data_IF_394724151895
#
_entry.id   IF_394724151895
#
_cell.length_a   1.000
_cell.length_b   1.000
_cell.length_c   1.000
_cell.angle_alpha   90.00
_cell.angle_beta   90.00
_cell.angle_gamma   90.00
#
_symmetry.space_group_name_H-M   'P 1'
#
loop_
_entity.id
_entity.type
_entity.pdbx_description
1 polymer ?
#
# COMPACT_ATOMS: atom_id res chain seq x y z
N UNK A 1 -31.25 5.35 -17.34
CA UNK A 1 -30.10 4.78 -16.77
C UNK A 1 -30.64 4.47 -15.69
N UNK A 2 -30.51 2.71 -14.81
CA UNK A 2 -31.04 3.33 -13.36
C UNK A 2 -29.53 3.65 -12.28
N UNK A 3 -29.93 4.51 -11.47
CA UNK A 3 -28.49 4.98 -10.64
C UNK A 3 -28.57 3.90 -9.97
N UNK A 4 -26.74 3.09 -10.04
CA UNK A 4 -26.30 2.28 -9.17
C UNK A 4 -26.37 2.28 -7.74
N UNK A 5 -27.14 1.60 -7.23
CA UNK A 5 -26.71 1.91 -5.45
C UNK A 5 -25.45 1.73 -4.83
N UNK A 6 -25.12 2.23 -3.94
CA UNK A 6 -24.05 2.23 -3.15
C UNK A 6 -24.52 2.06 -1.65
N UNK A 7 -23.87 2.22 -0.78
CA UNK A 7 -23.61 1.96 0.26
C UNK A 7 -22.11 1.91 0.91
N UNK A 8 -22.15 3.25 1.67
CA UNK A 8 -20.91 3.48 2.34
C UNK A 8 -20.52 2.47 3.43
N UNK A 9 -19.30 2.33 2.85
CA UNK A 9 -18.20 0.93 3.69
C UNK A 9 -17.23 2.00 4.18
N UNK A 10 -17.21 2.17 5.58
CA UNK A 10 -16.30 3.51 6.37
C UNK A 10 -16.42 4.67 5.53
N UNK A 11 -15.41 4.70 4.50
CA UNK A 11 -15.31 6.16 4.00
C UNK A 11 -15.88 6.20 2.38
N UNK A 12 -15.76 5.25 1.96
CA UNK A 12 -16.14 4.52 0.11
C UNK A 12 -17.05 4.48 -0.02
N UNK A 13 -17.33 5.21 -1.05
CA UNK A 13 -18.96 5.06 -1.86
C UNK A 13 -18.94 3.18 -2.63
N UNK A 14 -19.34 1.88 -2.27
CA UNK A 14 -19.10 0.97 -2.55
C UNK A 14 -20.57 0.43 -3.35
N UNK A 15 -20.43 -0.16 -4.48
CA UNK A 15 -21.59 -0.90 -4.75
C UNK A 15 -22.34 -1.81 -4.13
N UNK A 16 -23.62 -1.89 -3.75
CA UNK A 16 -24.35 -2.84 -2.77
C UNK A 16 -23.92 -4.51 -3.28
N UNK A 17 -24.04 -4.74 -3.91
CA UNK A 17 -23.23 -6.25 -4.94
C UNK A 17 -22.19 -6.35 -4.89
N UNK A 18 -20.80 -5.15 -4.48
CA UNK A 18 -19.85 -5.43 -4.25
C UNK A 18 -19.17 -5.28 -2.50
N UNK A 19 -19.97 -4.71 -2.09
CA UNK A 19 -19.79 -4.10 -0.51
C UNK A 19 -19.31 -5.50 0.16
N UNK A 20 -20.48 -6.60 0.64
CA UNK A 20 -19.99 -8.00 0.92
C UNK A 20 -18.55 -8.30 0.81
N UNK A 21 -18.16 -8.70 -0.49
CA UNK A 21 -16.83 -8.81 -0.81
C UNK A 21 -16.20 -7.79 -0.82
N UNK A 22 -15.75 -6.77 -0.77
CA UNK A 22 -14.93 -5.69 -0.17
C UNK A 22 -14.75 -5.74 1.17
N UNK A 23 -15.33 -5.45 1.94
CA UNK A 23 -15.72 -5.91 3.59
C UNK A 23 -14.93 -7.30 3.79
N UNK A 24 -15.30 -8.64 2.96
CA UNK A 24 -14.10 -9.73 3.39
C UNK A 24 -13.30 -9.86 3.19
N UNK A 25 -12.85 -9.38 2.04
CA UNK A 25 -11.05 -9.00 1.47
C UNK A 25 -10.32 -8.15 2.26
N UNK A 26 -10.93 -7.16 2.90
CA UNK A 26 -10.53 -5.92 3.65
C UNK A 26 -10.11 -6.73 4.66
N UNK A 27 -10.69 -7.25 5.63
CA UNK A 27 -10.20 -8.15 6.60
C UNK A 27 -9.50 -8.95 6.25
N UNK A 28 -9.08 -10.08 5.14
CA UNK A 28 -8.54 -10.57 4.94
C UNK A 28 -6.93 -10.13 5.10
N UNK A 29 -7.18 -8.65 4.14
CA UNK A 29 -5.60 -8.00 3.61
C UNK A 29 -5.31 -7.64 5.16
N UNK A 30 -6.38 -6.96 6.13
CA UNK A 30 -5.92 -6.70 7.45
C UNK A 30 -5.72 -7.75 8.61
N UNK A 31 -6.09 -8.73 8.12
CA UNK A 31 -5.85 -10.01 9.38
C UNK A 31 -4.20 -10.84 8.66
N UNK A 32 -3.80 -10.29 7.33
CA UNK A 32 -2.30 -10.60 7.07
C UNK A 32 -1.27 -9.71 7.38
N UNK A 33 -1.54 -8.35 7.63
CA UNK A 33 -0.80 -7.55 7.91
C UNK A 33 -0.45 -7.47 9.44
N UNK A 34 -1.37 -7.94 10.06
CA UNK A 34 -1.31 -8.11 11.89
C UNK A 34 -0.43 -9.15 11.78
N UNK A 35 -0.41 -10.18 10.88
CA UNK A 35 0.37 -11.38 11.43
C UNK A 35 1.46 -11.60 11.04
N UNK A 36 1.96 -10.61 9.61
CA UNK A 36 3.42 -10.74 9.21
C UNK A 36 3.94 -8.98 9.81
N UNK A 37 3.24 -8.05 9.86
CA UNK A 37 4.15 -7.18 10.28
C UNK A 37 4.69 -7.28 12.28
N UNK A 38 4.44 -7.58 12.71
CA UNK A 38 5.04 -7.71 14.04
C UNK A 38 6.03 -8.75 14.54
N UNK A 39 6.47 -9.50 13.56
CA UNK A 39 7.99 -10.27 13.30
C UNK A 39 8.90 -8.95 12.95
N UNK A 40 8.40 -7.92 12.43
CA UNK A 40 9.55 -7.01 11.23
C UNK A 40 9.13 -6.02 11.78
N UNK A 41 8.58 -5.80 12.38
CA UNK A 41 8.17 -3.95 12.63
C UNK A 41 7.96 -4.16 14.48
N UNK A 42 8.78 -2.89 15.02
CA UNK A 42 8.41 -2.03 16.69
C UNK A 42 7.45 -1.77 16.80
N UNK A 43 6.84 -1.13 15.83
CA UNK A 43 5.78 -0.35 16.63
C UNK A 43 4.80 -0.31 15.15
N UNK A 44 3.56 -0.86 15.25
CA UNK A 44 2.15 -1.02 14.56
C UNK A 44 0.96 -0.32 15.18
N UNK A 45 0.71 0.62 14.02
CA UNK A 45 -0.50 1.27 14.81
C UNK A 45 -1.51 0.99 13.48
N UNK A 46 -3.19 0.36 13.63
CA UNK A 46 -4.01 0.08 12.75
C UNK A 46 -5.12 1.00 13.73
N UNK A 47 -6.49 0.77 12.80
CA UNK A 47 -7.52 1.34 13.07
C UNK A 47 -6.95 3.00 13.95
N UNK A 48 -7.62 4.05 12.97
CA UNK A 48 -8.21 5.31 13.03
C UNK A 48 -9.05 5.73 13.56
N UNK A 49 -9.63 5.82 14.79
CA UNK A 49 -10.48 6.52 15.34
C UNK A 49 -10.35 8.18 15.31
N UNK A 50 -11.29 8.25 13.89
CA UNK A 50 -11.42 9.73 13.33
C UNK A 50 -10.24 9.96 12.03
N UNK A 51 -9.90 8.96 11.61
CA UNK A 51 -9.28 9.58 10.31
C UNK A 51 -10.12 9.06 9.04
N UNK A 52 -10.42 10.78 8.55
CA UNK A 52 -11.25 11.44 7.46
C UNK A 52 -10.93 10.41 6.17
N UNK A 53 -9.99 9.54 6.31
CA UNK A 53 -9.32 9.34 4.88
C UNK A 53 -9.42 7.64 4.93
N UNK A 54 -10.16 6.92 5.83
CA UNK A 54 -10.45 5.76 5.63
C UNK A 54 -9.31 4.86 7.02
N UNK A 55 -9.87 3.80 6.74
CA UNK A 55 -9.00 2.56 7.92
C UNK A 55 -7.47 2.00 7.05
N UNK A 56 -6.35 2.32 8.07
CA UNK A 56 -4.85 2.02 7.64
C UNK A 56 -4.19 1.13 7.97
N UNK A 57 -3.08 0.56 7.89
CA UNK A 57 -2.23 0.02 8.62
C UNK A 57 -0.88 0.79 8.71
N UNK A 58 -0.28 1.03 9.76
CA UNK A 58 0.80 1.63 9.81
C UNK A 58 2.00 1.18 10.73
N UNK A 59 3.19 1.25 9.92
CA UNK A 59 4.14 0.36 10.23
C UNK A 59 5.79 0.23 10.38
N UNK A 60 6.28 0.70 12.09
CA UNK A 60 8.17 1.14 11.60
C UNK A 60 9.06 0.28 12.67
N UNK A 61 9.87 0.13 12.42
CA UNK A 61 11.31 -0.56 12.93
C UNK A 61 12.12 0.70 13.06
N UNK A 62 12.40 1.32 13.94
CA UNK A 62 13.35 2.17 14.35
C UNK A 62 15.22 1.82 14.31
N UNK A 63 14.90 0.46 14.15
CA UNK A 63 16.32 -0.39 14.26
C UNK A 63 16.71 -0.39 12.79
N UNK A 64 15.84 -1.00 12.05
CA UNK A 64 16.16 -0.35 10.80
C UNK A 64 15.80 0.05 9.82
N UNK A 65 15.09 1.19 10.64
CA UNK A 65 14.68 1.94 9.40
C UNK A 65 13.34 2.03 8.78
N UNK A 66 12.64 0.77 8.45
CA UNK A 66 11.46 0.21 7.25
C UNK A 66 10.67 0.86 8.26
N UNK A 67 9.97 1.07 6.89
CA UNK A 67 8.68 1.57 7.17
C UNK A 67 7.48 1.23 6.02
N UNK A 68 5.97 1.34 6.69
CA UNK A 68 5.04 0.47 5.80
C UNK A 68 4.08 1.64 6.15
N UNK A 69 3.52 2.17 5.61
CA UNK A 69 1.53 2.72 5.58
C UNK A 69 1.04 2.05 4.51
N UNK A 70 0.08 1.88 4.76
CA UNK A 70 -1.10 1.42 3.75
C UNK A 70 -2.54 1.83 4.06
N UNK A 71 -3.39 1.88 3.23
CA UNK A 71 -4.95 2.52 3.15
C UNK A 71 -5.79 0.57 2.44
N UNK A 72 -6.57 0.73 3.58
CA UNK A 72 -7.54 -0.46 3.47
C UNK A 72 -8.71 0.44 2.49
N UNK A 73 -8.34 1.30 1.49
CA UNK A 73 -8.97 1.21 0.48
C UNK A 73 -9.55 0.39 -0.64
N UNK A 74 -10.49 0.48 -1.53
CA UNK A 74 -10.96 -0.46 -2.83
C UNK A 74 -9.69 -0.41 -3.49
N UNK A 75 -8.76 0.11 -4.17
CA UNK A 75 -7.59 0.15 -4.71
C UNK A 75 -6.81 -0.29 -4.53
N UNK A 76 -6.04 -0.13 -3.68
CA UNK A 76 -5.08 -0.88 -2.54
C UNK A 76 -5.37 -2.56 -2.83
N UNK A 77 -6.91 -2.58 -2.28
CA UNK A 77 -7.13 -4.26 -1.95
C UNK A 77 -7.29 -4.71 -3.72
N UNK A 78 -8.20 -4.06 -4.26
CA UNK A 78 -7.96 -4.75 -6.20
C UNK A 78 -5.91 -4.82 -5.85
N UNK A 79 -4.91 -4.28 -6.11
CA UNK A 79 -3.57 -4.44 -6.13
C UNK A 79 -3.41 -6.14 -5.33
N UNK A 80 -3.67 -5.73 -4.28
CA UNK A 80 -3.53 -6.80 -2.87
C UNK A 80 -3.92 -8.22 -3.75
N UNK A 81 -5.16 -7.93 -4.16
CA UNK A 81 -5.42 -9.10 -4.68
C UNK A 81 -5.33 -9.67 -5.93
N UNK A 82 -4.65 -8.94 -6.82
CA UNK A 82 -3.69 -9.15 -8.00
C UNK A 82 -2.36 -9.97 -7.95
N UNK A 83 -1.94 -9.87 -6.80
CA UNK A 83 -0.98 -10.64 -6.32
C UNK A 83 -0.70 -12.03 -5.80
N UNK A 84 -0.42 -13.37 -6.83
CA UNK A 84 -0.45 -14.69 -5.97
C UNK A 84 0.50 -14.97 -5.06
N UNK A 85 1.20 -14.25 -4.48
CA UNK A 85 2.70 -14.17 -3.62
C UNK A 85 2.03 -13.31 -2.85
N UNK A 86 1.52 -13.01 -1.57
CA UNK A 86 1.05 -12.06 -0.64
C UNK A 86 2.26 -11.69 0.48
N UNK A 87 3.22 -12.41 0.50
CA UNK A 87 4.79 -12.13 0.95
C UNK A 87 5.10 -11.35 0.72
N UNK A 88 4.92 -11.50 -1.18
CA UNK A 88 6.09 -10.95 -2.12
C UNK A 88 5.61 -9.40 -2.32
N UNK A 89 4.39 -9.23 -2.19
CA UNK A 89 3.60 -8.19 -2.19
C UNK A 89 3.92 -7.28 -0.57
N UNK A 90 3.89 -7.59 0.31
CA UNK A 90 4.70 -6.96 1.28
C UNK A 90 5.92 -6.00 0.99
N UNK A 91 6.92 -7.49 1.00
CA UNK A 91 8.14 -7.12 0.54
C UNK A 91 8.02 -5.63 -0.55
N UNK A 92 7.34 -5.73 -1.66
CA UNK A 92 7.03 -4.78 -2.66
C UNK A 92 6.71 -3.03 -2.16
N UNK A 93 5.74 -3.53 -1.13
CA UNK A 93 5.55 -1.92 -0.41
C UNK A 93 6.35 -1.29 0.12
N UNK A 94 6.92 -2.32 1.17
CA UNK A 94 8.10 -1.91 1.70
C UNK A 94 9.16 -1.06 1.32
N UNK A 95 9.64 -2.35 0.02
CA UNK A 95 10.15 -1.67 -0.80
C UNK A 95 9.69 -0.40 -1.02
N UNK A 96 8.52 0.16 -1.58
CA UNK A 96 7.97 1.35 -2.46
C UNK A 96 8.54 2.24 -1.15
N UNK A 97 8.08 2.08 0.03
CA UNK A 97 7.64 2.77 1.02
C UNK A 97 9.28 3.67 1.44
N UNK A 98 10.60 2.99 1.28
CA UNK A 98 12.22 2.90 1.39
C UNK A 98 11.83 3.86 0.41
N UNK A 99 11.75 3.71 -0.59
CA UNK A 99 12.32 4.66 -1.98
C UNK A 99 11.23 5.80 -2.08
N UNK A 100 10.24 6.26 -1.11
CA UNK A 100 9.48 7.46 -1.38
C UNK A 100 10.27 8.11 -0.16
N UNK A 101 10.57 7.63 0.86
CA UNK A 101 11.48 8.37 2.01
C UNK A 101 12.65 8.25 1.73
N UNK A 102 13.25 7.92 0.82
CA UNK A 102 14.85 8.14 0.24
C UNK A 102 14.59 9.50 -0.15
N UNK A 103 13.75 9.37 -1.66
CA UNK A 103 13.26 10.43 -2.09
C UNK A 103 13.04 12.32 -1.41
N UNK A 104 12.16 11.40 -0.46
CA UNK A 104 11.95 13.19 0.13
C UNK A 104 12.97 13.47 1.43
N UNK A 105 13.84 12.51 1.82
CA UNK A 105 14.69 13.25 2.05
C UNK A 105 15.73 13.72 1.63
N UNK A 106 16.10 13.42 0.77
CA UNK A 106 16.94 14.19 -0.60
C UNK A 106 16.81 15.55 -0.31
N UNK A 107 16.51 16.56 0.41
CA UNK A 107 16.36 18.06 0.20
C UNK A 107 16.72 18.96 -0.85
N UNK A 108 17.17 18.12 -2.07
CA UNK A 108 17.29 18.88 -3.24
C UNK A 108 16.07 18.50 -4.38
N UNK A 109 15.46 17.39 -3.91
CA UNK A 109 14.20 17.02 -5.14
C UNK A 109 13.21 17.56 -4.94
N UNK A 110 12.72 17.71 -3.68
CA UNK A 110 11.22 18.98 -3.13
C UNK A 110 11.15 19.68 -4.40
N UNK A 111 11.98 20.80 -4.95
CA UNK A 111 11.28 21.70 -5.47
C UNK A 111 11.39 21.56 -7.06
N UNK A 112 11.89 19.56 -7.38
CA UNK A 112 12.44 19.38 -9.09
C UNK A 112 10.96 18.37 -9.27
N UNK A 113 10.20 18.21 -8.70
CA UNK A 113 8.86 17.61 -9.11
C UNK A 113 7.89 17.24 -8.74
N UNK A 114 7.30 18.67 -7.92
CA UNK A 114 6.54 18.95 -7.09
C UNK A 114 5.39 19.49 -8.00
N UNK A 115 5.61 18.97 -8.95
CA UNK A 115 4.51 18.91 -10.49
C UNK A 115 3.91 17.78 -11.08
N UNK A 116 4.17 16.24 -10.76
CA UNK A 116 4.40 15.39 -10.96
C UNK A 116 2.66 14.79 -10.23
N UNK A 117 1.67 13.85 -11.04
CA UNK A 117 0.55 13.43 -10.51
C UNK A 117 1.51 12.17 -9.81
N UNK A 118 0.06 11.46 -8.54
CA UNK A 118 1.19 10.21 -8.37
C UNK A 118 1.27 9.20 -9.24
N UNK A 119 0.34 9.01 -10.47
CA UNK A 119 0.47 8.19 -11.39
C UNK A 119 1.94 8.22 -11.94
N UNK A 120 2.39 9.29 -12.64
CA UNK A 120 3.61 10.14 -12.79
C UNK A 120 4.47 9.64 -12.01
N UNK A 121 4.67 9.39 -10.88
CA UNK A 121 5.27 8.76 -9.56
C UNK A 121 6.08 7.62 -9.59
N UNK A 122 4.73 6.69 -9.56
CA UNK A 122 4.83 5.28 -9.20
C UNK A 122 5.84 4.98 -10.76
N UNK A 123 5.40 5.24 -11.75
CA UNK A 123 5.90 5.29 -13.32
C UNK A 123 7.45 5.44 -12.84
N UNK A 124 7.84 6.48 -12.46
CA UNK A 124 9.34 7.24 -12.74
C UNK A 124 10.24 6.49 -11.25
N UNK A 125 9.40 6.01 -9.56
CA UNK A 125 10.11 5.29 -8.96
C UNK A 125 10.40 3.84 -9.99
N UNK A 126 9.21 3.35 -10.56
CA UNK A 126 9.43 1.86 -11.07
C UNK A 126 10.67 2.16 -12.31
N UNK A 127 10.73 3.01 -12.91
CA UNK A 127 11.97 3.32 -13.66
C UNK A 127 12.99 3.53 -13.46
N UNK A 128 13.41 4.28 -12.24
CA UNK A 128 14.46 4.68 -11.98
C UNK A 128 15.51 3.41 -11.07
N UNK A 129 14.48 2.78 -10.26
CA UNK A 129 14.90 1.48 -9.47
C UNK A 129 14.08 -0.06 -10.17
N UNK A 130 13.89 -0.14 -10.99
CA UNK A 130 13.58 -1.70 -11.45
C UNK A 130 14.14 -2.03 -11.68
N UNK A 131 15.90 -1.51 -11.65
CA UNK A 131 16.61 -2.48 -12.07
C UNK A 131 17.11 -3.14 -10.65
N UNK A 132 16.51 -2.49 -9.41
CA UNK A 132 17.18 -2.75 -8.18
C UNK A 132 16.60 -3.47 -7.37
N UNK A 133 15.00 -3.66 -7.96
CA UNK A 133 13.99 -4.65 -7.64
C UNK A 133 14.34 -5.90 -8.26
N UNK A 134 14.80 -5.96 -9.41
CA UNK A 134 14.91 -7.09 -10.18
C UNK A 134 16.31 -7.51 -9.43
N UNK A 135 17.14 -7.24 -9.28
CA UNK A 135 18.36 -7.79 -8.95
C UNK A 135 18.15 -8.14 -7.35
N UNK A 136 17.68 -7.42 -6.39
CA UNK A 136 17.33 -7.95 -5.21
C UNK A 136 16.02 -9.20 -5.29
N UNK A 137 15.57 -9.40 -6.03
CA UNK A 137 14.67 -10.76 -5.92
C UNK A 137 14.54 -10.70 -7.15
N UNK A 138 15.77 -11.03 -7.66
CA UNK A 138 15.90 -12.43 -9.04
C UNK A 138 15.71 -14.00 -8.97
N UNK A 139 14.54 -14.31 -9.40
CA UNK A 139 13.92 -15.58 -9.04
C UNK A 139 12.77 -15.37 -8.67
N UNK A 140 11.66 -14.64 -8.30
CA UNK A 140 10.37 -14.77 -8.01
C UNK A 140 9.21 -14.38 -8.99
N UNK A 141 9.60 -13.49 -9.89
CA UNK A 141 8.99 -13.05 -11.04
C UNK A 141 9.22 -13.43 -12.24
N UNK A 142 8.94 -14.57 -12.86
CA UNK A 142 9.13 -14.28 -14.37
C UNK A 142 7.10 -14.78 -14.92
N UNK A 143 6.42 -13.93 -14.87
CA UNK A 143 5.48 -13.53 -15.45
C UNK A 143 3.85 -14.12 -15.64
#
# INVERSE_FOLDING_TARGET
MAQEKTVLVDVWDIPVDEAETYITKRNEMKEFFLKECPPRFSQIENDGEGYEEGEYIAAENFQTGEQLFILLDPIELDHYQSWDDKEAYLENIIWHQAKIDYFYTESSNLGKYAKRTMEDWENWIKEQFESEFNQSYSGRYIR
#
